data_IF_282924583206
#
_entry.id   IF_282924583206
#
_cell.length_a   1.000
_cell.length_b   1.000
_cell.length_c   1.000
_cell.angle_alpha   90.00
_cell.angle_beta   90.00
_cell.angle_gamma   90.00
#
_symmetry.space_group_name_H-M   'P 1'
#
loop_
_entity.id
_entity.type
_entity.pdbx_description
1 polymer ?
#
# COMPACT_ATOMS: atom_id res chain seq x y z
N UNK A 1 -14.45 11.57 0.56
CA UNK A 1 -15.47 11.43 -1.13
C UNK A 1 -15.89 12.65 -0.71
N UNK A 2 -16.59 12.33 0.19
CA UNK A 2 -18.06 13.26 0.82
C UNK A 2 -17.37 15.00 0.54
N UNK A 3 -16.32 15.44 0.81
CA UNK A 3 -16.02 16.55 0.40
C UNK A 3 -15.43 17.31 -0.93
N UNK A 4 -15.00 16.02 -1.65
CA UNK A 4 -13.85 16.10 -2.67
C UNK A 4 -14.66 16.84 -4.13
N UNK A 5 -15.67 15.86 -4.06
CA UNK A 5 -16.80 16.05 -5.55
C UNK A 5 -17.47 17.23 -5.17
N UNK A 6 -18.20 17.93 -4.00
CA UNK A 6 -19.18 18.68 -4.21
C UNK A 6 -18.23 20.15 -4.55
N UNK A 7 -16.96 20.30 -3.97
CA UNK A 7 -16.55 21.42 -3.72
C UNK A 7 -15.66 21.53 -5.17
N UNK A 8 -15.49 20.69 -5.90
CA UNK A 8 -14.70 20.55 -7.08
C UNK A 8 -15.50 20.82 -7.91
N UNK A 9 -16.99 20.64 -8.26
CA UNK A 9 -17.99 20.93 -8.98
C UNK A 9 -18.57 22.18 -8.64
N UNK A 10 -18.61 22.66 -7.62
CA UNK A 10 -18.82 23.99 -7.01
C UNK A 10 -17.95 25.37 -7.44
N UNK A 11 -18.02 26.31 -8.27
CA UNK A 11 -17.23 27.26 -9.23
C UNK A 11 -16.01 27.72 -8.00
N UNK A 12 -16.94 28.10 -6.67
CA UNK A 12 -16.03 29.23 -5.75
C UNK A 12 -16.48 28.92 -4.57
N UNK A 13 -16.44 27.97 -4.01
CA UNK A 13 -17.16 27.19 -2.76
C UNK A 13 -16.43 28.00 -1.51
N UNK A 14 -17.03 28.46 -0.85
CA UNK A 14 -16.33 29.67 0.50
C UNK A 14 -16.72 29.33 1.95
N UNK A 15 -18.35 29.09 1.72
CA UNK A 15 -19.13 28.96 2.81
C UNK A 15 -19.46 27.56 3.25
N UNK A 16 -19.03 26.27 4.10
CA UNK A 16 -19.15 24.89 4.21
C UNK A 16 -19.79 24.35 5.38
N UNK A 17 -21.15 23.88 5.24
CA UNK A 17 -21.47 23.40 6.30
C UNK A 17 -21.96 22.06 5.98
N UNK A 18 -21.17 21.49 7.44
CA UNK A 18 -20.98 19.82 7.65
C UNK A 18 -22.01 20.00 9.19
N UNK A 19 -23.15 18.60 9.09
CA UNK A 19 -23.65 18.11 9.89
C UNK A 19 -23.61 16.55 9.82
N UNK A 20 -23.15 16.04 11.33
CA UNK A 20 -21.98 15.27 11.62
C UNK A 20 -21.03 15.42 11.32
N UNK A 21 -19.89 14.16 11.52
CA UNK A 21 -18.38 14.10 10.94
C UNK A 21 -17.74 14.52 12.42
N UNK A 22 -18.49 14.25 13.29
CA UNK A 22 -17.36 15.10 14.64
C UNK A 22 -16.27 14.61 15.14
N UNK A 23 -15.50 13.40 13.91
CA UNK A 23 -14.11 13.05 14.06
C UNK A 23 -13.54 14.35 13.59
N UNK A 24 -14.00 15.58 12.99
CA UNK A 24 -13.17 16.19 11.91
C UNK A 24 -12.17 15.91 11.04
N UNK A 25 -12.95 14.59 10.15
CA UNK A 25 -11.92 14.01 9.31
C UNK A 25 -12.87 15.07 7.51
N UNK A 26 -13.99 15.49 7.87
CA UNK A 26 -14.93 15.93 6.82
C UNK A 26 -14.00 17.30 6.75
N UNK A 27 -14.07 17.94 7.90
CA UNK A 27 -13.29 19.21 8.07
C UNK A 27 -12.15 19.29 7.65
N UNK A 28 -10.80 18.58 8.10
CA UNK A 28 -9.76 18.12 7.30
C UNK A 28 -10.13 18.39 5.95
N UNK A 29 -10.67 17.53 5.52
CA UNK A 29 -10.65 17.37 4.05
C UNK A 29 -11.19 18.84 3.14
N UNK A 30 -11.84 19.18 3.59
CA UNK A 30 -12.90 20.79 2.92
C UNK A 30 -11.64 21.76 3.47
N UNK A 31 -11.10 21.65 4.34
CA UNK A 31 -10.01 22.65 4.73
C UNK A 31 -8.72 23.00 3.81
N UNK A 32 -8.44 22.12 3.03
CA UNK A 32 -7.79 21.32 2.13
C UNK A 32 -7.49 22.95 0.69
N UNK A 33 -8.76 22.99 0.40
CA UNK A 33 -9.74 24.05 -0.64
C UNK A 33 -9.50 25.45 -0.45
N UNK A 34 -8.47 26.28 -0.78
CA UNK A 34 -7.82 27.78 -0.59
C UNK A 34 -9.24 28.54 -0.64
N UNK A 35 -10.30 28.48 -1.40
CA UNK A 35 -11.42 29.09 -1.91
C UNK A 35 -12.19 28.99 -0.37
N UNK A 36 -11.92 28.23 0.80
CA UNK A 36 -12.88 27.94 1.65
C UNK A 36 -12.70 29.15 2.47
N UNK A 37 -13.60 29.91 3.30
CA UNK A 37 -13.37 31.21 3.98
C UNK A 37 -14.07 30.48 5.54
N UNK A 38 -14.81 29.73 5.49
CA UNK A 38 -15.83 29.13 7.04
C UNK A 38 -15.93 27.63 6.40
N UNK A 39 -16.05 27.05 7.25
CA UNK A 39 -16.35 25.42 7.64
C UNK A 39 -17.23 26.08 8.77
N UNK A 40 -18.57 25.63 8.94
CA UNK A 40 -19.10 25.45 10.32
C UNK A 40 -19.32 23.65 10.38
N UNK A 41 -19.12 23.19 11.39
CA UNK A 41 -19.29 21.54 11.73
C UNK A 41 -20.48 21.66 12.91
N UNK A 42 -21.61 20.77 12.55
CA UNK A 42 -22.49 20.80 13.71
C UNK A 42 -22.38 19.16 13.96
N UNK A 43 -22.37 18.66 15.44
CA UNK A 43 -21.81 17.56 15.92
C UNK A 43 -23.31 17.97 17.33
N UNK A 44 -23.85 16.76 17.29
CA UNK A 44 -24.70 16.64 18.41
C UNK A 44 -24.33 16.14 19.77
N UNK A 45 -23.02 15.39 19.47
CA UNK A 45 -22.21 14.99 20.70
C UNK A 45 -20.67 15.09 20.78
N UNK A 46 -20.49 16.20 21.69
CA UNK A 46 -19.57 16.49 22.16
C UNK A 46 -18.29 15.33 22.57
N UNK A 47 -19.00 14.94 23.95
CA UNK A 47 -18.28 14.10 24.55
C UNK A 47 -17.99 12.85 23.94
N UNK A 48 -18.82 11.89 23.31
CA UNK A 48 -18.54 11.04 22.80
C UNK A 48 -17.95 10.98 21.22
N UNK A 49 -17.88 11.82 20.49
CA UNK A 49 -17.38 11.88 19.30
C UNK A 49 -16.70 12.69 19.13
N UNK A 50 -16.25 14.38 19.62
CA UNK A 50 -15.28 15.15 19.35
C UNK A 50 -14.04 14.85 20.22
N UNK A 51 -14.51 14.64 21.75
CA UNK A 51 -13.59 14.59 22.64
C UNK A 51 -12.54 13.22 22.13
N UNK A 52 -13.34 12.52 22.41
CA UNK A 52 -12.98 11.00 21.66
C UNK A 52 -12.05 11.24 20.32
N UNK A 53 -12.15 11.94 19.35
CA UNK A 53 -11.65 12.08 18.52
C UNK A 53 -10.41 12.98 18.62
N UNK A 54 -10.45 14.33 19.82
CA UNK A 54 -9.36 15.08 19.87
C UNK A 54 -8.47 13.69 20.98
N UNK A 55 -8.94 12.80 21.76
CA UNK A 55 -8.02 11.80 22.55
C UNK A 55 -7.24 10.75 21.54
N UNK A 56 -8.13 10.58 20.53
CA UNK A 56 -7.36 8.85 19.78
C UNK A 56 -7.08 9.30 18.53
N UNK A 57 -7.35 10.15 18.06
CA UNK A 57 -7.54 11.05 16.51
C UNK A 57 -6.99 12.13 16.43
N UNK A 58 -5.46 12.74 17.00
CA UNK A 58 -5.03 13.83 17.01
C UNK A 58 -4.75 14.36 15.72
N UNK A 59 -4.47 13.96 15.02
CA UNK A 59 -4.06 14.10 13.17
C UNK A 59 -4.89 14.52 12.43
N UNK A 60 -6.64 13.96 12.79
CA UNK A 60 -7.89 14.27 12.31
C UNK A 60 -8.52 15.26 12.57
N UNK A 61 -8.60 15.29 14.34
CA UNK A 61 -8.79 16.23 15.04
C UNK A 61 -8.03 17.77 15.15
N UNK A 62 -6.96 17.68 15.07
CA UNK A 62 -6.25 18.81 14.36
C UNK A 62 -6.71 20.08 13.76
N UNK A 63 -8.19 19.75 12.75
CA UNK A 63 -8.87 20.55 11.55
C UNK A 63 -9.76 21.36 12.61
N UNK A 64 -10.19 21.24 14.28
CA UNK A 64 -10.95 21.85 15.58
C UNK A 64 -10.07 23.41 15.42
N UNK A 65 -8.39 22.93 15.13
CA UNK A 65 -7.64 24.63 15.83
C UNK A 65 -7.71 25.36 14.59
N UNK A 66 -8.48 25.00 13.55
CA UNK A 66 -8.64 26.31 12.38
C UNK A 66 -8.95 27.36 12.55
N UNK A 67 -8.43 28.42 11.59
CA UNK A 67 -9.02 29.37 12.60
C UNK A 67 -10.39 29.39 11.61
N UNK A 68 -10.53 29.28 10.44
CA UNK A 68 -11.65 28.92 9.39
C UNK A 68 -12.87 27.80 9.43
N UNK A 69 -12.92 27.07 10.90
CA UNK A 69 -13.47 26.07 11.48
C UNK A 69 -14.17 26.44 12.74
N UNK A 70 -15.21 26.53 12.61
CA UNK A 70 -16.89 27.00 13.77
C UNK A 70 -17.11 25.54 13.90
N UNK A 71 -17.15 24.83 15.42
CA UNK A 71 -17.36 23.79 15.94
C UNK A 71 -19.04 24.29 16.92
N UNK A 72 -19.96 24.11 16.07
CA UNK A 72 -21.53 24.28 16.50
C UNK A 72 -21.99 22.80 17.58
N UNK A 73 -21.90 22.54 18.86
CA UNK A 73 -22.42 21.83 19.38
C UNK A 73 -24.07 21.77 19.69
N UNK A 74 -24.84 21.32 18.89
CA UNK A 74 -26.11 21.27 19.21
C UNK A 74 -26.72 20.21 17.86
N UNK A 75 -28.48 20.48 17.61
CA UNK A 75 -29.27 19.84 16.42
C UNK A 75 -28.77 20.27 15.22
N UNK A 76 -28.10 20.00 14.12
CA UNK A 76 -27.86 20.12 12.94
C UNK A 76 -28.75 21.22 12.08
N UNK A 77 -30.28 19.84 12.08
CA UNK A 77 -31.56 20.46 11.72
C UNK A 77 -31.97 22.04 12.03
N UNK A 78 -32.11 22.11 13.62
CA UNK A 78 -32.16 23.57 13.83
C UNK A 78 -31.30 24.35 13.19
N UNK A 79 -30.16 24.02 13.70
CA UNK A 79 -28.91 24.84 12.99
C UNK A 79 -29.81 25.33 11.55
N UNK A 80 -29.80 24.63 10.72
CA UNK A 80 -30.26 25.17 9.29
C UNK A 80 -31.49 25.63 8.91
N UNK A 81 -32.17 25.08 9.79
CA UNK A 81 -33.60 26.16 9.88
C UNK A 81 -32.82 27.81 10.46
N UNK A 82 -32.24 27.83 11.19
CA UNK A 82 -32.28 28.96 11.74
C UNK A 82 -30.87 30.09 10.67
N UNK A 83 -29.84 29.57 9.51
CA UNK A 83 -29.60 29.73 8.82
C UNK A 83 -29.99 29.96 7.30
N UNK A 84 -30.65 30.91 6.74
CA UNK A 84 -31.04 30.86 5.45
C UNK A 84 -29.83 31.30 4.29
N UNK A 85 -29.89 31.08 3.37
CA UNK A 85 -28.88 31.50 1.83
C UNK A 85 -27.61 31.84 2.47
N UNK A 86 -26.92 30.98 3.13
CA UNK A 86 -25.48 31.07 3.80
C UNK A 86 -24.37 30.19 3.32
N UNK A 87 -24.98 29.38 2.90
CA UNK A 87 -23.95 28.34 2.77
C UNK A 87 -23.90 27.92 1.13
N UNK A 88 -22.52 27.47 0.53
CA UNK A 88 -22.28 27.33 -0.74
C UNK A 88 -21.95 25.75 -0.83
N UNK A 89 -21.85 25.33 0.16
CA UNK A 89 -21.92 23.58 0.45
C UNK A 89 -22.68 23.15 1.28
N UNK A 90 -23.73 22.41 1.80
CA UNK A 90 -23.90 21.60 2.77
C UNK A 90 -23.47 20.19 2.32
N UNK A 91 -22.82 19.18 3.89
CA UNK A 91 -22.21 18.16 3.89
C UNK A 91 -23.35 17.24 4.55
N UNK A 92 -23.73 16.33 4.81
CA UNK A 92 -24.33 15.68 5.47
C UNK A 92 -23.65 14.29 5.93
N UNK A 93 -22.82 13.98 6.61
CA UNK A 93 -22.25 12.67 7.51
C UNK A 93 -22.96 12.17 8.50
N UNK A 94 -23.88 11.49 8.36
CA UNK A 94 -24.65 11.25 8.85
C UNK A 94 -24.77 9.32 9.48
N UNK A 95 -24.87 9.03 10.55
CA UNK A 95 -24.88 7.98 11.07
C UNK A 95 -26.44 7.12 10.51
N UNK A 96 -26.49 6.06 10.74
CA UNK A 96 -27.66 5.16 10.46
C UNK A 96 -28.83 5.82 11.01
N UNK A 97 -30.27 5.65 10.43
CA UNK A 97 -31.64 6.30 10.86
C UNK A 97 -31.94 5.99 12.08
N UNK A 98 -30.98 6.02 12.48
CA UNK A 98 -31.29 5.57 14.39
C UNK A 98 -31.70 6.59 15.77
N UNK A 99 -32.87 6.64 16.31
CA UNK A 99 -32.57 7.92 17.26
C UNK A 99 -32.60 9.09 16.49
N UNK A 100 -31.55 10.30 17.29
CA UNK A 100 -31.79 11.63 16.81
C UNK A 100 -31.42 11.98 15.16
N UNK A 101 -30.93 11.04 14.82
CA UNK A 101 -30.40 10.79 13.17
C UNK A 101 -31.67 10.65 11.98
N UNK A 102 -32.70 10.10 12.52
CA UNK A 102 -34.23 9.84 11.76
C UNK A 102 -34.24 11.09 11.02
N UNK A 103 -34.12 12.52 11.54
CA UNK A 103 -34.90 13.41 11.14
C UNK A 103 -34.08 13.70 10.07
N UNK A 104 -32.82 13.46 9.71
CA UNK A 104 -31.69 13.79 8.87
C UNK A 104 -32.31 13.12 7.43
N UNK A 105 -33.10 12.08 7.77
CA UNK A 105 -33.96 11.57 6.37
C UNK A 105 -35.00 11.71 6.17
N UNK A 106 -35.89 12.66 6.71
CA UNK A 106 -37.29 13.26 6.33
C UNK A 106 -37.02 14.58 5.47
N UNK A 107 -38.24 14.61 4.94
CA UNK A 107 -38.25 15.84 3.75
C UNK A 107 -38.24 17.49 4.26
N UNK A 108 -38.48 17.61 5.90
CA UNK A 108 -38.25 18.74 6.41
C UNK A 108 -36.56 18.77 6.50
N UNK A 109 -36.06 18.05 6.18
CA UNK A 109 -34.52 18.30 6.28
C UNK A 109 -33.69 18.45 5.00
N UNK A 110 -34.36 18.23 3.78
CA UNK A 110 -33.84 18.48 2.33
C UNK A 110 -34.63 19.80 2.32
N UNK A 111 -35.87 20.07 2.60
CA UNK A 111 -36.15 21.45 2.07
C UNK A 111 -35.53 22.08 3.06
N UNK A 112 -35.10 22.21 4.56
CA UNK A 112 -33.80 23.09 5.13
C UNK A 112 -32.71 23.19 4.81
N UNK A 113 -32.07 22.58 4.21
CA UNK A 113 -30.87 22.39 3.19
C UNK A 113 -31.16 23.20 2.49
N UNK A 114 -32.30 23.03 1.52
CA UNK A 114 -32.06 23.21 0.11
C UNK A 114 -32.46 25.04 0.85
N UNK A 115 -32.82 25.92 1.68
CA UNK A 115 -33.36 27.21 2.02
C UNK A 115 -31.86 27.54 2.81
N UNK A 116 -31.04 26.94 3.54
CA UNK A 116 -29.99 27.26 3.91
C UNK A 116 -29.06 27.74 2.81
N UNK A 117 -28.98 26.90 1.68
CA UNK A 117 -28.04 26.97 0.62
C UNK A 117 -28.04 28.57 -0.22
N UNK A 118 -27.07 28.91 -0.85
CA UNK A 118 -27.14 29.89 -1.51
C UNK A 118 -27.80 30.05 -2.92
N UNK A 119 -28.81 30.94 -2.78
CA UNK A 119 -29.54 30.77 -3.93
C UNK A 119 -29.09 30.63 -5.60
N UNK A 120 -28.29 31.55 -5.57
CA UNK A 120 -27.81 31.50 -7.39
C UNK A 120 -27.08 30.31 -7.48
N UNK A 121 -26.63 29.55 -6.04
CA UNK A 121 -25.88 28.21 -6.89
C UNK A 121 -25.47 27.40 -5.64
N UNK A 122 -25.79 26.47 -5.52
CA UNK A 122 -26.07 25.69 -4.10
C UNK A 122 -25.34 24.17 -4.11
N UNK A 123 -24.62 23.46 -3.21
CA UNK A 123 -24.60 21.87 -3.55
C UNK A 123 -25.02 20.86 -2.78
N UNK A 124 -25.42 20.12 -2.47
CA UNK A 124 -25.63 19.10 -1.39
C UNK A 124 -25.49 17.80 -1.24
N UNK A 125 -24.16 17.20 -0.26
CA UNK A 125 -23.18 16.01 -0.54
C UNK A 125 -24.25 15.45 0.74
N UNK A 126 -24.91 14.29 0.50
CA UNK A 126 -25.06 13.33 1.98
C UNK A 126 -24.68 12.11 1.26
N UNK A 127 -24.26 11.38 3.20
CA UNK A 127 -24.04 9.50 3.11
C UNK A 127 -25.32 8.99 3.40
N UNK A 128 -25.96 8.61 2.35
CA UNK A 128 -26.57 7.76 2.29
C UNK A 128 -26.74 6.19 2.09
N UNK A 129 -27.55 5.47 2.48
CA UNK A 129 -27.81 4.33 2.08
C UNK A 129 -27.95 4.39 0.36
N UNK A 130 -27.35 3.08 0.11
CA UNK A 130 -28.47 2.36 -1.17
C UNK A 130 -29.91 3.02 -1.03
N UNK A 131 -30.96 3.89 -1.68
CA UNK A 131 -31.86 4.10 -1.81
C UNK A 131 -32.21 2.42 -2.89
N UNK A 132 -32.66 1.52 -2.24
CA UNK A 132 -32.89 0.06 -2.54
C UNK A 132 -34.38 0.81 -3.48
N UNK A 133 -33.91 0.80 -4.65
CA UNK A 133 -34.61 0.56 -6.16
C UNK A 133 -36.12 -0.53 -5.64
N UNK A 134 -37.41 0.07 -5.25
CA UNK A 134 -38.57 -0.36 -5.20
C UNK A 134 -38.56 -1.64 -5.98
N UNK A 135 -38.57 -2.77 -5.85
CA UNK A 135 -38.85 -4.01 -6.71
C UNK A 135 -39.57 -3.91 -7.31
N UNK A 136 -39.58 -4.09 -9.03
CA UNK A 136 -41.10 -4.08 -9.70
C UNK A 136 -42.06 -5.11 -9.11
N UNK A 137 -42.66 -4.47 -8.91
CA UNK A 137 -43.97 -5.79 -8.55
C UNK A 137 -44.27 -6.23 -9.82
N UNK A 138 -44.11 -7.40 -10.58
CA UNK A 138 -43.93 -8.17 -11.74
C UNK A 138 -45.79 -8.33 -12.07
N UNK A 139 -45.96 -7.51 -13.17
CA UNK A 139 -47.88 -7.80 -13.69
C UNK A 139 -48.92 -6.46 -13.40
N UNK A 140 -48.85 -5.63 -14.45
CA UNK A 140 -50.40 -4.85 -14.75
C UNK A 140 -50.12 -3.63 -15.69
N UNK A 141 -51.07 -3.35 -16.26
CA UNK A 141 -50.20 -2.72 -17.82
C UNK A 141 -50.02 -0.76 -17.48
N UNK A 142 -49.72 0.00 -18.58
CA UNK A 142 -49.09 0.89 -17.95
C UNK A 142 -50.54 2.17 -17.34
N UNK A 143 -50.63 2.58 -16.37
CA UNK A 143 -51.78 3.61 -15.49
C UNK A 143 -50.96 4.95 -15.90
N UNK A 144 -50.94 5.38 -16.86
CA UNK A 144 -51.20 7.18 -16.81
C UNK A 144 -50.48 8.30 -15.60
N UNK A 145 -49.56 9.11 -16.15
CA UNK A 145 -49.16 10.08 -16.02
C UNK A 145 -49.81 10.46 -14.43
N UNK A 146 -48.69 10.73 -13.53
CA UNK A 146 -48.61 11.27 -11.80
C UNK A 146 -47.66 12.30 -12.51
N UNK A 147 -47.48 13.82 -13.39
CA UNK A 147 -46.76 14.46 -13.42
C UNK A 147 -47.52 15.94 -13.38
N UNK A 148 -48.65 15.93 -12.25
CA UNK A 148 -49.01 17.14 -12.17
C UNK A 148 -48.70 17.21 -10.42
N UNK A 149 -48.31 18.33 -10.04
CA UNK A 149 -48.32 18.99 -8.70
C UNK A 149 -47.58 18.25 -7.72
N UNK A 150 -46.02 19.11 -8.07
CA UNK A 150 -45.11 19.71 -6.79
C UNK A 150 -44.08 20.54 -7.38
N UNK A 151 -44.13 21.53 -6.98
CA UNK A 151 -43.14 22.81 -7.21
C UNK A 151 -42.20 22.74 -6.44
N UNK A 152 -41.07 21.46 -6.52
CA UNK A 152 -40.29 21.28 -5.91
C UNK A 152 -38.89 21.22 -6.92
N UNK A 153 -38.28 21.81 -7.49
CA UNK A 153 -37.50 21.66 -8.52
C UNK A 153 -36.52 22.02 -7.33
N UNK A 154 -35.65 20.29 -7.11
CA UNK A 154 -34.45 20.22 -6.55
C UNK A 154 -34.01 19.26 -7.07
N UNK A 155 -33.07 19.39 -8.16
CA UNK A 155 -32.73 18.52 -8.94
C UNK A 155 -31.40 17.58 -8.42
N UNK A 156 -31.70 16.94 -7.36
CA UNK A 156 -30.82 15.81 -6.86
C UNK A 156 -29.98 15.13 -7.83
N UNK A 157 -28.64 15.25 -7.96
CA UNK A 157 -27.90 14.67 -8.78
C UNK A 157 -26.99 13.69 -8.15
N UNK A 158 -27.37 12.16 -7.92
CA UNK A 158 -26.66 11.13 -7.78
C UNK A 158 -25.97 10.54 -8.74
N UNK A 159 -24.33 10.28 -8.28
CA UNK A 159 -23.30 10.15 -8.89
C UNK A 159 -22.60 8.81 -8.01
N UNK A 160 -22.92 7.84 -9.25
CA UNK A 160 -22.40 6.35 -8.88
C UNK A 160 -20.81 6.23 -9.57
N UNK A 161 -19.98 5.18 -8.99
CA UNK A 161 -18.95 5.13 -9.49
C UNK A 161 -18.71 3.23 -9.80
N UNK A 162 -18.19 2.80 -10.55
CA UNK A 162 -17.90 1.59 -10.53
C UNK A 162 -17.15 1.07 -9.32
N UNK A 163 -17.08 0.31 -8.58
CA UNK A 163 -16.48 -0.32 -7.62
C UNK A 163 -15.11 -0.64 -8.18
N UNK A 164 -13.75 -0.41 -7.52
CA UNK A 164 -12.56 -1.46 -7.64
C UNK A 164 -13.05 -2.30 -7.14
N UNK A 165 -12.66 -3.16 -7.38
CA UNK A 165 -12.42 -4.86 -7.32
C UNK A 165 -10.90 -5.18 -7.97
N UNK A 166 -10.04 -6.16 -7.22
CA UNK A 166 -8.44 -6.75 -7.79
C UNK A 166 -8.84 -8.80 -7.47
N UNK A 167 -8.11 -9.23 -8.64
CA UNK A 167 -8.31 -10.62 -8.67
C UNK A 167 -7.55 -10.94 -7.93
N UNK A 168 -7.29 -12.16 -6.90
CA UNK A 168 -6.52 -12.64 -6.49
C UNK A 168 -6.67 -12.44 -5.09
N UNK A 169 -8.02 -11.61 -4.96
CA UNK A 169 -8.05 -10.86 -3.38
C UNK A 169 -9.56 -11.11 -3.01
N UNK A 170 -9.47 -11.32 -1.62
CA UNK A 170 -11.06 -10.83 -0.90
C UNK A 170 -10.92 -9.23 -0.40
N UNK A 171 -12.13 -8.30 -0.53
CA UNK A 171 -12.22 -6.95 -0.21
C UNK A 171 -13.43 -7.18 0.88
N UNK A 172 -13.87 -8.02 0.77
CA UNK A 172 -15.45 -8.07 2.10
C UNK A 172 -15.04 -8.44 3.37
N UNK A 173 -15.19 -7.20 4.18
CA UNK A 173 -15.28 -7.23 5.88
C UNK A 173 -15.51 -9.17 6.48
N UNK A 174 -16.64 -9.23 6.09
CA UNK A 174 -17.20 -10.62 6.89
C UNK A 174 -16.06 -11.53 6.08
N UNK A 175 -15.85 -11.43 5.06
CA UNK A 175 -14.49 -12.75 4.64
C UNK A 175 -13.37 -12.96 4.92
N UNK A 176 -12.98 -11.30 4.96
CA UNK A 176 -11.44 -11.18 5.51
C UNK A 176 -11.66 -11.60 7.24
N UNK A 177 -12.77 -11.24 7.91
CA UNK A 177 -12.89 -11.53 9.48
C UNK A 177 -13.04 -13.18 9.50
N UNK A 178 -12.89 -13.97 8.47
CA UNK A 178 -13.60 -14.94 8.19
C UNK A 178 -11.68 -15.85 8.28
N UNK A 179 -10.88 -15.21 7.33
CA UNK A 179 -9.81 -15.68 6.76
C UNK A 179 -9.04 -15.51 8.60
N UNK A 180 -9.41 -14.21 9.52
CA UNK A 180 -8.52 -14.25 10.66
C UNK A 180 -8.66 -15.44 11.98
N UNK A 181 -10.29 -15.27 12.09
CA UNK A 181 -10.66 -16.25 12.79
C UNK A 181 -10.43 -17.38 12.75
N UNK A 182 -10.41 -18.31 11.42
CA UNK A 182 -9.85 -19.44 11.26
C UNK A 182 -8.41 -19.75 11.03
N UNK A 183 -7.55 -18.32 11.00
CA UNK A 183 -6.41 -18.40 11.56
C UNK A 183 -5.42 -18.59 9.94
N UNK A 184 -5.83 -18.24 8.68
CA UNK A 184 -5.02 -18.49 7.36
C UNK A 184 -4.28 -17.32 7.33
N UNK A 185 -4.65 -16.38 7.92
CA UNK A 185 -4.29 -14.90 8.38
C UNK A 185 -4.24 -14.16 9.18
N UNK A 186 -2.86 -13.64 9.88
CA UNK A 186 -3.03 -13.22 11.15
C UNK A 186 -3.99 -11.74 12.18
N UNK A 187 -4.10 -10.73 11.48
CA UNK A 187 -5.18 -10.10 11.91
C UNK A 187 -5.14 -9.07 10.60
N UNK A 188 -6.27 -8.35 10.47
CA UNK A 188 -6.68 -7.30 9.40
C UNK A 188 -5.22 -6.70 8.83
N UNK A 189 -4.14 -6.87 9.53
CA UNK A 189 -2.54 -5.76 8.87
C UNK A 189 -1.88 -7.09 8.56
N UNK A 190 -2.16 -8.23 8.11
CA UNK A 190 -1.34 -9.07 7.71
C UNK A 190 -1.22 -9.26 6.04
N UNK A 191 0.26 -8.73 5.69
CA UNK A 191 0.90 -8.48 4.50
C UNK A 191 0.35 -9.17 3.11
N UNK A 192 -0.51 -9.79 3.22
CA UNK A 192 -1.15 -10.87 2.13
C UNK A 192 -2.75 -10.21 1.99
N UNK A 193 -2.76 -9.08 2.99
CA UNK A 193 -4.22 -8.39 2.40
C UNK A 193 -4.21 -7.48 1.96
N UNK A 194 -5.50 -6.70 1.29
CA UNK A 194 -5.40 -5.34 0.47
C UNK A 194 -5.85 -4.10 1.20
N UNK A 195 -5.84 -4.77 2.75
CA UNK A 195 -6.45 -3.68 3.76
C UNK A 195 -5.44 -2.45 3.49
N UNK A 196 -5.30 -1.23 3.84
CA UNK A 196 -4.63 -0.23 3.91
C UNK A 196 -3.42 -0.39 5.02
N UNK A 197 -3.67 -1.07 6.00
CA UNK A 197 -3.08 -1.23 7.09
C UNK A 197 -1.91 -2.14 6.71
N UNK A 198 -2.60 -3.43 6.16
CA UNK A 198 -1.86 -4.61 5.59
C UNK A 198 -0.60 -4.10 4.61
N UNK A 199 -0.90 -3.17 3.02
CA UNK A 199 -0.58 -2.70 2.12
C UNK A 199 0.86 -1.48 2.84
N UNK A 200 0.40 -0.95 4.01
CA UNK A 200 1.14 -0.23 4.67
C UNK A 200 2.67 -1.00 5.61
N UNK A 201 2.17 -2.58 6.39
CA UNK A 201 2.95 -2.77 6.33
C UNK A 201 3.86 -3.87 5.71
N UNK A 202 3.19 -4.37 4.94
CA UNK A 202 3.53 -4.84 3.44
C UNK A 202 5.41 -4.14 3.00
N UNK A 203 5.17 -2.88 2.95
CA UNK A 203 5.97 -1.89 2.62
C UNK A 203 5.39 -0.75 1.14
N UNK A 204 4.07 -0.84 1.11
CA UNK A 204 3.98 0.04 0.21
C UNK A 204 4.07 1.31 0.14
N UNK A 205 4.45 2.40 -0.21
CA UNK A 205 4.29 3.94 -0.50
C UNK A 205 2.75 4.55 -0.32
N UNK A 206 2.47 5.52 0.15
CA UNK A 206 1.55 5.58 -0.03
C UNK A 206 1.20 6.52 -1.19
N UNK A 207 2.35 6.99 -1.45
CA UNK A 207 2.63 7.44 -3.05
C UNK A 207 2.34 6.40 -4.25
N UNK A 208 2.36 5.61 -3.88
CA UNK A 208 2.47 4.50 -5.10
C UNK A 208 0.61 4.21 -5.00
N UNK A 209 0.03 4.22 -3.89
CA UNK A 209 -1.55 4.02 -4.14
C UNK A 209 -2.03 5.10 -4.61
N UNK A 210 -1.43 6.28 -4.06
CA UNK A 210 -1.95 7.77 -4.90
C UNK A 210 -1.79 7.56 -6.12
N UNK A 211 -0.78 6.94 -7.26
CA UNK A 211 -0.29 7.15 -8.02
C UNK A 211 -0.99 5.98 -8.60
N UNK A 212 -1.39 4.98 -8.18
CA UNK A 212 -2.63 3.29 -8.78
C UNK A 212 -3.69 4.58 -9.43
N UNK A 213 -4.73 4.78 -8.00
CA UNK A 213 -5.60 5.35 -7.67
C UNK A 213 -5.95 6.29 -9.21
N UNK A 214 -4.79 7.38 -9.48
CA UNK A 214 -4.98 8.39 -10.10
C UNK A 214 -4.78 7.62 -11.85
N UNK A 215 -3.96 6.46 -11.98
CA UNK A 215 -4.06 5.49 -13.23
C UNK A 215 -5.11 5.02 -13.41
N UNK A 216 -6.06 4.20 -12.45
CA UNK A 216 -7.07 3.80 -12.89
C UNK A 216 -8.45 4.68 -12.81
N UNK A 217 -8.43 5.97 -12.64
CA UNK A 217 -9.20 7.11 -12.72
C UNK A 217 -10.53 6.21 -12.33
N UNK A 218 -11.63 7.32 -12.25
CA UNK A 218 -13.12 7.00 -12.06
C UNK A 218 -14.00 6.90 -13.04
N UNK A 219 -14.52 6.22 -13.33
CA UNK A 219 -15.69 5.59 -14.18
C UNK A 219 -16.46 4.87 -13.60
N UNK A 220 -17.80 4.71 -14.37
CA UNK A 220 -19.16 4.35 -13.73
C UNK A 220 -19.10 2.75 -13.80
N UNK A 221 -18.64 1.89 -14.71
CA UNK A 221 -17.83 0.68 -15.01
C UNK A 221 -17.34 0.24 -13.97
N UNK A 222 -17.97 -0.78 -13.41
CA UNK A 222 -17.11 -1.68 -12.43
C UNK A 222 -15.95 -2.30 -13.22
N UNK A 223 -14.44 -2.05 -12.18
CA UNK A 223 -13.51 -2.18 -12.87
C UNK A 223 -12.67 -3.81 -11.73
N UNK A 224 -12.53 -4.77 -12.76
CA UNK A 224 -11.77 -5.40 -11.82
C UNK A 224 -10.32 -5.34 -12.66
N UNK A 225 -9.51 -5.41 -11.53
CA UNK A 225 -7.81 -4.99 -12.06
C UNK A 225 -6.63 -6.29 -11.59
N UNK A 226 -5.87 -6.45 -12.24
CA UNK A 226 -4.85 -7.88 -11.94
C UNK A 226 -3.70 -6.96 -10.60
N UNK A 227 -3.61 -7.16 -9.64
CA UNK A 227 -2.53 -6.58 -8.44
C UNK A 227 -1.26 -6.17 -9.36
N UNK A 228 -0.58 -6.25 -10.45
CA UNK A 228 0.56 -6.19 -10.89
C UNK A 228 0.63 -4.96 -10.92
N UNK A 229 -0.43 -3.57 -11.51
CA UNK A 229 -0.51 -2.72 -11.57
C UNK A 229 -0.63 -2.05 -10.61
N UNK A 230 -1.08 -2.13 -9.65
CA UNK A 230 -0.57 -1.44 -8.19
C UNK A 230 0.95 -2.22 -8.09
N UNK A 231 1.64 -3.04 -7.86
CA UNK A 231 2.66 -3.82 -7.77
C UNK A 231 3.65 -3.39 -8.74
N UNK A 232 3.48 -2.20 -9.68
CA UNK A 232 4.03 -1.36 -10.61
C UNK A 232 4.19 -0.26 -10.27
N UNK A 233 2.80 0.29 -10.23
CA UNK A 233 3.29 1.48 -9.12
C UNK A 233 4.15 1.57 -7.90
N UNK A 234 4.04 0.82 -7.06
CA UNK A 234 5.03 0.35 -6.35
C UNK A 234 6.56 0.37 -6.70
N UNK A 235 7.12 -0.23 -7.50
CA UNK A 235 8.28 -0.44 -8.21
C UNK A 235 8.74 1.03 -8.87
N UNK A 236 7.54 1.61 -9.40
CA UNK A 236 8.35 2.82 -9.90
C UNK A 236 8.59 3.85 -9.06
N UNK A 237 7.54 3.87 -7.77
CA UNK A 237 7.99 4.94 -6.38
C UNK A 237 9.30 4.20 -5.77
N UNK A 238 9.23 3.16 -5.26
CA UNK A 238 10.40 2.82 -4.65
C UNK A 238 11.71 2.36 -5.30
N UNK A 239 12.03 2.57 -6.74
CA UNK A 239 13.17 2.14 -7.77
C UNK A 239 14.12 3.94 -7.67
N UNK A 240 13.35 4.94 -7.10
CA UNK A 240 13.95 6.54 -6.74
C UNK A 240 13.96 6.78 -5.57
N UNK A 241 13.18 5.96 -4.35
CA UNK A 241 13.01 6.60 -3.18
C UNK A 241 13.42 5.28 -1.94
N UNK A 242 13.90 4.25 -2.59
CA UNK A 242 14.60 3.01 -1.69
C UNK A 242 16.34 2.80 -1.78
N UNK A 243 16.89 3.30 -0.59
CA UNK A 243 18.13 2.81 -1.41
C UNK A 243 18.73 1.13 -1.16
N UNK A 244 20.29 0.90 -1.90
CA UNK A 244 20.53 -0.32 -2.17
C UNK A 244 20.99 -0.70 -1.26
N UNK A 245 21.07 -2.07 -0.76
CA UNK A 245 21.19 -2.81 0.02
C UNK A 245 21.54 -4.36 -0.39
N UNK A 246 22.98 -5.09 -0.03
CA UNK A 246 22.66 -6.21 -0.61
C UNK A 246 22.78 -7.05 0.41
N UNK A 247 21.28 -8.23 0.05
CA UNK A 247 20.85 -9.20 1.55
C UNK A 247 21.25 -10.60 0.53
N UNK A 248 21.85 -11.41 1.29
CA UNK A 248 21.57 -12.95 0.66
C UNK A 248 20.33 -13.98 1.15
N UNK A 249 19.33 -14.32 0.91
CA UNK A 249 18.66 -14.76 1.83
C UNK A 249 18.80 -16.57 1.75
N UNK A 250 19.85 -17.11 0.92
CA UNK A 250 19.79 -18.56 1.06
C UNK A 250 21.61 -18.38 1.01
N UNK A 251 22.47 -17.76 2.28
CA UNK A 251 23.62 -17.76 2.42
C UNK A 251 24.23 -19.02 2.19
N UNK A 252 25.66 -18.61 0.82
CA UNK A 252 26.64 -20.14 0.71
C UNK A 252 28.19 -19.25 0.94
N UNK A 253 28.78 -19.82 2.12
CA UNK A 253 30.20 -19.27 2.49
C UNK A 253 31.14 -19.35 1.36
N UNK A 254 31.41 -18.27 1.05
CA UNK A 254 32.68 -18.18 -0.02
C UNK A 254 34.28 -17.91 0.97
N UNK A 255 35.61 -18.64 0.58
CA UNK A 255 36.48 -17.85 1.43
C UNK A 255 37.35 -17.83 0.34
N UNK A 256 37.96 -16.37 0.16
CA UNK A 256 38.85 -15.67 -1.01
C UNK A 256 40.25 -16.51 -0.34
N UNK A 257 41.16 -17.21 -1.44
CA UNK A 257 42.29 -17.47 -0.97
C UNK A 257 43.49 -16.74 -1.02
N UNK A 258 43.21 -15.54 -1.70
CA UNK A 258 44.41 -15.08 -2.44
C UNK A 258 43.57 -13.55 -1.75
N UNK A 259 42.98 -13.38 -1.07
CA UNK A 259 42.41 -12.15 -0.88
C UNK A 259 43.57 -10.87 -0.42
N UNK A 260 43.43 -9.33 -1.46
CA UNK A 260 44.52 -8.58 -1.90
C UNK A 260 44.99 -7.99 -0.04
N UNK A 261 46.49 -8.40 0.23
CA UNK A 261 46.75 -7.62 1.56
C UNK A 261 46.65 -6.33 1.50
N UNK A 262 46.92 -5.51 0.64
CA UNK A 262 46.28 -4.09 0.62
C UNK A 262 45.42 -3.54 0.04
N UNK A 263 44.24 -4.04 0.41
CA UNK A 263 43.07 -3.56 0.67
C UNK A 263 42.72 -3.26 1.67
N UNK A 264 41.29 -1.99 1.44
CA UNK A 264 41.35 -1.31 3.22
C UNK A 264 40.57 -1.48 3.67
N UNK A 265 40.06 -3.03 3.50
CA UNK A 265 38.73 -3.67 4.37
C UNK A 265 37.21 -3.26 4.43
N UNK A 266 37.38 -2.36 3.40
CA UNK A 266 35.92 -1.56 2.80
C UNK A 266 35.55 -0.89 1.55
N UNK A 267 33.77 -1.03 1.45
CA UNK A 267 34.08 -0.64 0.39
C UNK A 267 32.48 0.47 0.36
N UNK A 268 32.71 1.87 -0.36
CA UNK A 268 31.69 2.31 -0.75
C UNK A 268 30.76 2.36 -2.30
N UNK A 269 29.58 1.81 -1.08
CA UNK A 269 28.60 1.80 -2.12
C UNK A 269 27.89 2.88 -2.30
N UNK A 270 26.88 3.56 -3.76
CA UNK A 270 26.26 4.24 -4.15
C UNK A 270 24.84 3.46 -3.80
N UNK A 271 23.56 4.66 -2.77
CA UNK A 271 22.63 4.09 -2.82
C UNK A 271 21.35 4.36 -3.50
N UNK A 272 21.88 4.92 -5.01
CA UNK A 272 21.14 5.07 -5.64
C UNK A 272 22.00 4.81 -7.15
N UNK A 273 22.08 3.82 -8.17
CA UNK A 273 22.99 3.82 -8.85
C UNK A 273 22.74 5.15 -9.67
N UNK A 274 21.58 5.44 -10.38
CA UNK A 274 21.04 6.32 -11.32
C UNK A 274 21.59 7.67 -10.53
N UNK A 275 21.67 7.77 -9.41
CA UNK A 275 21.57 9.40 -8.68
C UNK A 275 22.73 9.11 -7.43
N UNK A 276 23.95 9.59 -8.04
CA UNK A 276 25.15 10.11 -6.71
C UNK A 276 25.41 10.87 -6.04
N UNK A 277 24.38 11.63 -6.16
CA UNK A 277 23.96 13.09 -5.02
C UNK A 277 23.26 12.44 -3.86
N UNK A 278 22.49 11.37 -4.17
CA UNK A 278 22.11 10.26 -2.89
C UNK A 278 22.67 9.75 -1.97
N UNK A 279 23.98 10.19 -2.15
CA UNK A 279 25.01 9.16 -1.38
C UNK A 279 25.77 8.49 -1.40
N UNK A 280 26.06 8.19 -0.26
CA UNK A 280 26.49 5.97 -0.14
C UNK A 280 26.88 5.68 0.93
N UNK A 281 26.41 4.61 1.35
CA UNK A 281 27.21 3.70 2.08
C UNK A 281 28.07 2.71 2.02
N UNK A 282 28.73 2.55 3.56
CA UNK A 282 30.00 1.42 3.52
C UNK A 282 29.97 0.47 4.05
N UNK A 283 30.57 -0.82 3.66
CA UNK A 283 30.04 -2.15 3.46
C UNK A 283 31.60 -2.68 3.85
N UNK A 284 31.78 -4.18 4.64
CA UNK A 284 33.06 -4.64 4.90
C UNK A 284 33.06 -5.21 3.81
N UNK A 285 34.31 -5.51 3.34
CA UNK A 285 35.23 -6.29 2.34
C UNK A 285 35.99 -7.54 3.18
N UNK A 286 35.74 -8.73 3.26
CA UNK A 286 37.00 -9.38 3.95
C UNK A 286 37.43 -10.68 3.18
N UNK A 287 38.37 -11.61 2.96
CA UNK A 287 38.22 -12.99 2.81
C UNK A 287 37.49 -14.07 2.91
N UNK A 288 36.37 -14.08 3.84
CA UNK A 288 34.77 -14.42 3.71
C UNK A 288 34.13 -13.77 3.58
N UNK A 289 33.32 -13.79 2.27
CA UNK A 289 32.04 -13.40 1.53
C UNK A 289 30.80 -14.50 1.72
N UNK A 290 29.84 -14.52 1.57
CA UNK A 290 28.47 -14.65 1.45
C UNK A 290 27.86 -14.58 0.07
N UNK A 291 27.30 -15.36 -0.61
CA UNK A 291 26.90 -15.57 -1.76
C UNK A 291 25.27 -16.14 -1.74
N UNK A 292 24.47 -15.98 -2.60
CA UNK A 292 23.03 -16.60 -2.76
C UNK A 292 23.72 -18.04 -3.38
N UNK A 293 22.86 -19.46 -2.27
CA UNK A 293 23.23 -20.37 -3.40
C UNK A 293 23.17 -21.14 -4.63
N UNK A 294 21.93 -19.94 -4.86
CA UNK A 294 21.78 -20.28 -6.55
C UNK A 294 22.57 -19.34 -6.99
N UNK A 295 23.17 -18.44 -6.93
CA UNK A 295 24.46 -18.06 -7.91
C UNK A 295 25.29 -19.18 -8.44
N UNK A 296 25.48 -20.26 -7.58
CA UNK A 296 26.60 -21.04 -7.47
C UNK A 296 26.03 -22.25 -8.61
N UNK A 297 26.53 -23.11 -9.08
CA UNK A 297 26.29 -23.98 -10.16
C UNK A 297 27.05 -24.99 -10.75
N UNK A 298 27.63 -26.11 -9.81
CA UNK A 298 28.59 -26.86 -10.32
C UNK A 298 28.60 -26.65 -12.02
N UNK A 299 27.28 -27.47 -12.75
CA UNK A 299 27.21 -27.61 -13.82
C UNK A 299 26.45 -26.47 -14.67
N UNK A 300 26.71 -25.38 -15.37
CA UNK A 300 26.09 -24.21 -15.85
C UNK A 300 25.67 -24.76 -16.71
N UNK A 301 24.24 -24.18 -17.03
CA UNK A 301 23.27 -24.03 -18.46
C UNK A 301 23.65 -23.19 -19.01
N UNK A 302 23.45 -23.65 -21.00
CA UNK A 302 23.76 -22.64 -21.86
C UNK A 302 23.46 -21.31 -21.93
N UNK A 303 22.34 -20.64 -21.40
CA UNK A 303 22.00 -19.65 -20.54
C UNK A 303 22.23 -19.16 -19.08
N UNK A 304 23.09 -19.74 -18.47
CA UNK A 304 23.37 -19.69 -17.05
C UNK A 304 24.69 -18.33 -17.07
N UNK A 305 24.14 -17.25 -16.24
CA UNK A 305 25.05 -16.21 -16.69
C UNK A 305 26.11 -15.96 -14.94
N UNK A 306 25.69 -16.62 -13.78
CA UNK A 306 26.38 -16.78 -12.60
C UNK A 306 27.68 -17.32 -12.06
N UNK A 307 27.55 -17.93 -11.22
CA UNK A 307 28.99 -18.66 -11.12
C UNK A 307 28.84 -20.01 -11.59
N UNK A 308 29.62 -20.70 -11.95
CA UNK A 308 30.03 -22.40 -12.09
C UNK A 308 31.41 -22.48 -12.46
N UNK A 309 31.38 -24.23 -11.93
CA UNK A 309 33.02 -24.62 -11.87
C UNK A 309 33.58 -23.94 -13.03
N UNK A 310 33.63 -23.90 -14.64
CA UNK A 310 33.98 -23.51 -15.66
C UNK A 310 33.68 -22.59 -15.99
N UNK A 311 33.11 -20.95 -15.40
CA UNK A 311 32.83 -20.15 -15.10
C UNK A 311 32.75 -18.66 -14.36
N UNK A 312 33.99 -18.33 -14.29
CA UNK A 312 33.71 -16.98 -13.12
C UNK A 312 32.60 -16.11 -13.28
N UNK A 313 32.53 -15.45 -11.94
CA UNK A 313 31.80 -14.58 -11.99
C UNK A 313 32.36 -13.24 -11.06
N UNK A 314 31.33 -11.99 -11.90
CA UNK A 314 31.81 -10.76 -10.82
C UNK A 314 31.03 -10.52 -9.67
N UNK A 315 31.78 -9.82 -8.38
CA UNK A 315 31.41 -9.37 -7.37
C UNK A 315 30.94 -8.16 -7.28
N UNK A 316 29.97 -7.66 -7.56
CA UNK A 316 29.02 -6.03 -7.50
C UNK A 316 29.84 -5.19 -6.83
N UNK A 317 30.16 -3.98 -7.25
CA UNK A 317 30.58 -3.21 -6.49
C UNK A 317 32.34 -3.21 -5.90
N UNK A 318 32.75 -4.46 -5.84
CA UNK A 318 34.36 -4.77 -5.27
C UNK A 318 34.91 -4.59 -6.29
N UNK A 319 34.54 -4.89 -7.82
CA UNK A 319 35.71 -4.70 -8.80
C UNK A 319 36.80 -5.76 -8.89
N UNK A 320 36.13 -6.94 -8.41
CA UNK A 320 36.49 -8.41 -8.48
C UNK A 320 36.28 -9.29 -8.92
N UNK A 321 36.61 -10.09 -9.50
CA UNK A 321 36.12 -11.61 -10.32
C UNK A 321 36.37 -12.70 -9.63
N UNK A 322 35.42 -13.28 -9.30
CA UNK A 322 36.00 -14.96 -8.60
C UNK A 322 35.97 -16.02 -9.63
N UNK A 323 37.11 -17.14 -9.39
CA UNK A 323 37.04 -18.29 -10.18
C UNK A 323 36.94 -19.46 -8.80
N UNK A 324 36.59 -20.60 -9.20
CA UNK A 324 37.02 -21.51 -8.28
C UNK A 324 37.91 -22.29 -8.16
N UNK A 325 38.50 -22.75 -6.67
CA UNK A 325 39.46 -22.99 -6.42
C UNK A 325 38.87 -24.34 -6.10
N UNK A 326 37.92 -24.35 -5.08
CA UNK A 326 37.74 -25.94 -4.20
C UNK A 326 36.30 -25.94 -4.04
N UNK A 327 35.75 -26.91 -4.29
CA UNK A 327 34.18 -27.55 -3.58
C UNK A 327 33.87 -27.69 -2.81
N UNK A 328 33.68 -27.45 -1.49
CA UNK A 328 33.68 -28.29 -0.32
C UNK A 328 31.76 -28.71 -0.11
N UNK A 329 31.81 -30.41 0.03
CA UNK A 329 30.92 -30.97 0.81
C UNK A 329 30.46 -32.02 1.04
N UNK A 330 29.18 -31.67 1.92
CA UNK A 330 28.77 -33.00 2.88
C UNK A 330 28.95 -34.10 2.22
N UNK A 331 28.43 -35.23 3.39
CA UNK A 331 28.26 -36.58 3.68
C UNK A 331 27.43 -37.00 2.47
N UNK A 332 26.24 -36.17 2.11
CA UNK A 332 25.38 -36.33 1.40
C UNK A 332 25.17 -36.07 -0.23
N UNK A 333 26.51 -35.05 -0.24
CA UNK A 333 27.19 -34.21 -1.44
C UNK A 333 26.22 -32.84 -1.89
N UNK A 334 25.98 -32.21 -0.66
CA UNK A 334 25.05 -30.76 -0.56
C UNK A 334 26.44 -29.56 -0.65
N UNK A 335 26.39 -29.06 -0.98
CA UNK A 335 27.71 -28.02 -1.09
C UNK A 335 27.76 -27.07 0.10
N UNK A 336 28.44 -27.22 1.19
CA UNK A 336 28.49 -26.83 2.59
C UNK A 336 29.12 -24.85 2.36
N UNK A 337 30.15 -25.28 1.14
CA UNK A 337 31.40 -23.83 1.47
C UNK A 337 31.92 -23.95 -0.02
N UNK A 338 32.64 -22.66 -0.68
CA UNK A 338 33.61 -22.78 -1.62
C UNK A 338 34.71 -22.09 -0.98
N UNK A 339 35.75 -22.15 -2.32
CA UNK A 339 37.36 -21.70 -1.73
C UNK A 339 37.31 -20.80 -3.18
N UNK A 340 37.57 -19.68 -3.39
CA UNK A 340 38.20 -19.72 -4.77
C UNK A 340 39.36 -18.67 -4.95
N UNK A 341 39.71 -17.99 -6.11
CA UNK A 341 40.33 -16.77 -6.47
C UNK A 341 40.02 -16.13 -6.74
N UNK A 342 40.73 -14.38 -6.24
CA UNK A 342 40.21 -13.14 -7.14
C UNK A 342 40.84 -13.18 -7.69
N UNK A 343 40.47 -12.18 -8.95
CA UNK A 343 41.22 -11.22 -9.83
C UNK A 343 40.84 -10.03 -10.14
N UNK A 344 41.76 -8.73 -10.10
CA UNK A 344 40.82 -7.39 -10.12
C UNK A 344 39.93 -7.35 -12.11
N UNK A 345 38.60 -7.07 -11.66
CA UNK A 345 38.09 -6.85 -13.23
C UNK A 345 39.24 -5.90 -13.93
N UNK A 346 39.11 -6.47 -15.02
CA UNK A 346 40.02 -5.72 -16.36
C UNK A 346 38.62 -5.19 -17.19
N UNK A 347 39.30 -4.17 -18.41
CA UNK A 347 38.09 -4.21 -18.98
C UNK A 347 37.79 -5.04 -20.54
N UNK A 348 38.96 -5.80 -20.58
CA UNK A 348 39.10 -7.25 -21.46
C UNK A 348 38.45 -8.18 -21.20
N UNK A 349 38.61 -8.28 -20.30
CA UNK A 349 38.01 -9.88 -19.49
C UNK A 349 36.86 -9.76 -17.99
N UNK A 350 35.77 -9.67 -18.52
CA UNK A 350 34.58 -8.80 -18.01
C UNK A 350 34.28 -10.52 -18.15
N UNK A 351 33.60 -10.75 -16.28
CA UNK A 351 32.72 -12.18 -16.46
C UNK A 351 31.28 -12.02 -17.01
N UNK A 352 30.84 -12.78 -17.24
CA UNK A 352 29.27 -12.94 -17.96
C UNK A 352 28.04 -12.65 -17.02
N UNK A 353 28.19 -12.21 -16.04
CA UNK A 353 27.15 -11.62 -15.25
C UNK A 353 28.06 -11.43 -13.36
N UNK A 354 27.44 -10.16 -12.59
CA UNK A 354 27.53 -9.76 -11.73
C UNK A 354 26.91 -10.10 -10.72
N UNK A 355 27.28 -10.52 -9.41
CA UNK A 355 26.37 -11.18 -8.09
C UNK A 355 26.73 -10.37 -7.19
N UNK A 356 25.03 -10.17 -6.36
CA UNK A 356 25.18 -9.72 -4.89
C UNK A 356 25.84 -10.35 -3.77
N UNK A 357 26.87 -9.96 -3.25
CA UNK A 357 27.23 -10.98 -1.85
C UNK A 357 26.83 -9.68 -0.68
N UNK A 358 27.63 -10.15 0.30
CA UNK A 358 27.78 -9.87 2.05
C UNK A 358 29.19 -10.31 2.53
N UNK A 359 29.81 -9.25 3.62
CA UNK A 359 30.93 -9.77 4.22
C UNK A 359 30.40 -9.39 5.43
N UNK A 360 30.39 -9.97 6.70
CA UNK A 360 30.23 -9.83 7.95
C UNK A 360 28.97 -9.03 8.16
N UNK A 361 28.12 -9.88 7.50
CA UNK A 361 26.74 -9.20 7.74
C UNK A 361 25.72 -9.27 9.19
N UNK A 362 24.86 -8.94 9.06
CA UNK A 362 23.59 -8.88 10.01
C UNK A 362 22.66 -9.88 9.97
N UNK A 363 22.45 -10.95 10.73
CA UNK A 363 21.67 -12.29 10.61
C UNK A 363 19.91 -11.47 10.51
N UNK A 364 19.47 -11.41 9.93
CA UNK A 364 17.96 -11.51 9.68
C UNK A 364 16.93 -12.39 9.33
N UNK A 365 15.47 -12.25 9.61
CA UNK A 365 14.45 -12.62 8.90
C UNK A 365 14.00 -12.07 7.47
N UNK A 366 13.59 -12.61 6.58
CA UNK A 366 12.87 -12.18 6.05
C UNK A 366 11.73 -13.28 5.23
N UNK A 367 10.86 -12.40 5.29
CA UNK A 367 8.99 -12.77 4.86
C UNK A 367 9.23 -12.56 3.47
N UNK A 368 8.74 -13.39 2.63
CA UNK A 368 8.43 -13.52 1.71
C UNK A 368 7.03 -13.62 1.14
N UNK A 369 6.33 -12.90 0.20
CA UNK A 369 4.79 -13.41 0.13
C UNK A 369 4.21 -13.42 -1.29
N UNK A 370 3.14 -14.46 -1.58
CA UNK A 370 2.74 -14.69 -2.87
C UNK A 370 1.57 -14.71 -2.80
N UNK A 371 0.90 -14.47 -3.87
CA UNK A 371 -0.60 -14.42 -3.65
C UNK A 371 -1.38 -15.31 -2.84
N UNK A 372 -2.27 -14.94 -1.98
CA UNK A 372 -3.16 -15.81 -0.97
C UNK A 372 -3.81 -16.43 -1.61
N UNK A 373 -4.52 -16.07 -3.12
CA UNK A 373 -5.35 -17.14 -3.23
C UNK A 373 -5.24 -17.25 -4.68
N UNK A 374 -5.29 -18.82 -5.28
CA UNK A 374 -4.57 -19.60 -6.72
C UNK A 374 -5.65 -18.86 -7.87
N UNK A 375 -7.13 -18.07 -7.35
CA UNK A 375 -7.76 -18.25 -8.76
C UNK A 375 -8.11 -16.96 -8.85
N UNK A 376 -8.30 -15.98 -10.00
CA UNK A 376 -8.41 -14.58 -10.13
C UNK A 376 -9.83 -14.19 -9.77
N UNK A 377 -10.92 -15.21 -9.69
CA UNK A 377 -12.12 -14.83 -8.78
C UNK A 377 -12.01 -15.93 -7.65
N UNK A 378 -11.59 -15.49 -5.97
CA UNK A 378 -11.85 -16.48 -5.45
C UNK A 378 -13.39 -16.73 -4.36
N UNK A 379 -13.75 -16.13 -5.06
CA UNK A 379 -15.33 -15.74 -4.47
C UNK A 379 -16.64 -16.16 -5.55
N UNK A 380 -15.78 -16.76 -6.49
CA UNK A 380 -16.83 -17.30 -7.76
C UNK A 380 -16.97 -18.65 -7.92
N UNK A 381 -18.25 -19.65 -7.52
CA UNK A 381 -18.58 -20.44 -7.51
C UNK A 381 -18.32 -21.29 -8.30
N UNK A 382 -17.88 -21.01 -9.43
CA UNK A 382 -17.79 -21.68 -10.95
C UNK A 382 -16.26 -22.19 -10.92
N UNK A 383 -15.28 -21.33 -10.61
CA UNK A 383 -13.94 -21.35 -10.38
C UNK A 383 -13.77 -22.12 -9.07
N UNK A 384 -14.14 -22.14 -7.58
CA UNK A 384 -13.85 -22.47 -6.68
C UNK A 384 -15.09 -23.17 -6.22
N UNK A 385 -15.69 -23.93 -6.33
CA UNK A 385 -17.27 -25.00 -5.95
C UNK A 385 -16.98 -25.12 -4.54
N UNK A 386 -15.78 -25.09 -3.49
CA UNK A 386 -15.70 -25.38 -2.56
C UNK A 386 -15.85 -23.83 -1.22
N UNK A 387 -16.15 -22.93 -2.37
CA UNK A 387 -15.67 -21.51 -1.61
C UNK A 387 -14.12 -21.09 -1.72
N UNK A 388 -14.31 -19.67 -1.12
CA UNK A 388 -12.90 -18.54 -1.42
C UNK A 388 -12.01 -19.58 -0.46
N UNK A 389 -12.23 -19.78 0.61
CA UNK A 389 -11.41 -20.71 1.65
C UNK A 389 -10.85 -21.70 1.10
N UNK A 390 -11.16 -22.68 0.28
CA UNK A 390 -10.61 -23.29 -0.28
C UNK A 390 -9.55 -23.22 -1.74
N UNK A 391 -10.06 -22.86 -1.54
CA UNK A 391 -8.38 -21.36 -2.84
C UNK A 391 -7.36 -20.92 -1.99
N UNK A 392 -7.15 -21.22 -1.15
CA UNK A 392 -6.12 -20.16 0.03
C UNK A 392 -4.40 -20.93 -0.81
N UNK A 393 -3.96 -20.52 -1.36
CA UNK A 393 -2.52 -20.53 -1.11
C UNK A 393 -1.65 -21.06 -0.19
N UNK A 394 -1.32 -22.04 0.82
CA UNK A 394 -0.34 -22.44 2.20
C UNK A 394 0.43 -21.98 1.90
N UNK A 395 1.33 -22.15 0.48
CA UNK A 395 2.62 -20.86 0.16
C UNK A 395 2.48 -20.08 0.10
N UNK A 396 1.88 -19.22 0.48
CA UNK A 396 1.27 -17.76 0.45
C UNK A 396 2.52 -16.84 1.35
N UNK A 397 3.11 -17.36 1.91
CA UNK A 397 4.46 -17.22 3.05
C UNK A 397 5.09 -17.68 2.90
N UNK A 398 6.25 -17.47 2.41
CA UNK A 398 7.75 -18.40 3.23
C UNK A 398 8.20 -17.38 4.12
N UNK A 399 9.06 -17.90 5.27
CA UNK A 399 9.88 -17.22 6.04
C UNK A 399 11.26 -17.76 5.86
N UNK A 400 12.09 -17.20 5.97
CA UNK A 400 13.81 -17.39 5.46
C UNK A 400 14.20 -16.94 6.69
N UNK A 401 14.55 -17.61 7.94
CA UNK A 401 15.16 -16.94 9.08
C UNK A 401 16.56 -16.55 9.26
N UNK A 402 17.43 -17.35 8.79
CA UNK A 402 18.81 -16.93 8.74
C UNK A 402 19.78 -16.28 7.63
N UNK A 403 18.51 -15.54 6.82
CA UNK A 403 19.47 -14.48 5.87
C UNK A 403 19.98 -13.25 6.58
N UNK A 404 20.99 -12.89 5.46
CA UNK A 404 21.98 -12.05 5.57
C UNK A 404 21.89 -10.64 4.87
N UNK A 405 22.20 -9.55 5.65
CA UNK A 405 22.10 -8.51 5.23
C UNK A 405 23.36 -7.60 5.74
N UNK A 406 23.86 -6.68 4.92
CA UNK A 406 24.82 -5.73 4.41
C UNK A 406 24.42 -4.95 5.97
N UNK A 407 25.71 -4.29 6.68
CA UNK A 407 25.39 -3.48 7.49
C UNK A 407 24.93 -2.01 7.79
N UNK A 408 24.27 -1.12 6.34
CA UNK A 408 24.05 -0.15 6.28
C UNK A 408 22.26 -0.48 6.43
N UNK A 409 22.15 -1.33 6.52
CA UNK A 409 20.65 -1.41 7.56
C UNK A 409 20.58 -1.13 9.08
N UNK A 410 21.61 -1.15 9.45
CA UNK A 410 21.83 -1.02 10.97
C UNK A 410 20.88 0.26 11.27
N UNK A 411 19.82 0.00 12.72
CA UNK A 411 19.63 1.12 12.59
C UNK A 411 18.09 1.59 12.34
N UNK A 412 17.85 0.73 11.29
CA UNK A 412 16.47 0.89 10.18
C UNK A 412 14.94 1.09 11.41
N UNK A 413 14.82 1.58 11.18
CA UNK A 413 13.38 1.91 12.01
C UNK A 413 12.18 1.22 10.94
N UNK A 414 10.86 0.88 12.06
CA UNK A 414 9.89 0.34 11.26
C UNK A 414 9.76 0.99 9.67
N UNK A 415 8.85 0.25 8.91
CA UNK A 415 8.53 0.91 7.82
C UNK A 415 9.74 1.19 6.89
N UNK A 416 11.14 2.04 7.13
CA UNK A 416 12.52 2.13 6.26
C UNK A 416 12.20 0.78 5.16
N UNK A 417 12.96 1.23 4.04
CA UNK A 417 12.38 0.23 2.76
C UNK A 417 14.05 0.81 2.06
N UNK A 418 13.57 -0.55 1.01
CA UNK A 418 15.25 -0.86 0.78
C UNK A 418 15.07 -1.89 -0.36
N UNK A 419 15.64 -1.28 -1.51
CA UNK A 419 16.16 -2.42 -2.60
C UNK A 419 17.41 -3.33 -2.24
N UNK A 420 16.31 -4.44 -2.11
CA UNK A 420 17.93 -5.69 -1.89
C UNK A 420 18.06 -5.81 -3.27
N UNK A 421 19.28 -5.74 -3.68
CA UNK A 421 19.80 -5.28 -5.08
C UNK A 421 19.93 -7.50 -5.36
N UNK A 422 19.28 -7.50 -6.89
CA UNK A 422 18.99 -8.51 -7.96
C UNK A 422 17.85 -9.51 -6.80
N UNK A 423 16.96 -9.07 -5.83
CA UNK A 423 16.47 -9.82 -5.12
C UNK A 423 14.98 -8.89 -5.22
N UNK A 424 15.19 -7.94 -4.27
CA UNK A 424 13.51 -7.00 -4.36
C UNK A 424 13.64 -5.39 -3.95
N UNK A 425 12.35 -5.61 -3.47
CA UNK A 425 11.98 -4.42 -2.61
C UNK A 425 11.48 -4.61 -1.13
N UNK A 426 11.71 -4.31 -0.38
CA UNK A 426 11.93 -5.03 1.56
C UNK A 426 11.38 -3.56 2.32
N UNK A 427 11.18 -3.47 3.34
CA UNK A 427 10.49 -3.14 4.26
C UNK A 427 10.72 -3.82 5.51
N UNK A 428 11.36 -2.85 6.69
CA UNK A 428 11.27 -3.45 7.89
C UNK A 428 9.94 -3.25 8.11
N UNK A 429 9.71 -4.86 8.68
CA UNK A 429 8.11 -5.23 9.77
C UNK A 429 8.13 -4.74 11.01
N UNK A 430 7.27 -4.21 11.45
CA UNK A 430 6.79 -3.79 12.97
C UNK A 430 7.20 -4.96 14.38
N UNK A 431 7.18 -6.14 13.85
CA UNK A 431 7.57 -7.12 14.71
C UNK A 431 9.39 -6.92 15.05
N UNK A 432 10.08 -6.24 13.98
CA UNK A 432 11.46 -5.91 14.42
C UNK A 432 11.78 -5.46 16.09
N UNK A 433 12.93 -6.45 15.84
CA UNK A 433 12.98 -5.69 17.54
C UNK A 433 14.81 -5.76 17.74
N UNK A 434 15.51 -5.37 19.13
CA UNK A 434 16.81 -4.93 19.11
C UNK A 434 17.42 -6.50 19.07
N UNK A 435 16.91 -7.76 19.26
CA UNK A 435 17.87 -9.00 18.79
C UNK A 435 17.36 -9.84 17.47
N UNK A 436 16.35 -9.02 16.60
CA UNK A 436 16.18 -9.44 15.94
C UNK A 436 15.31 -8.77 14.78
N UNK A 437 16.26 -8.61 13.13
CA UNK A 437 15.24 -7.54 12.31
C UNK A 437 15.29 -8.51 11.40
N UNK A 438 13.84 -8.35 11.17
CA UNK A 438 12.46 -8.54 10.28
C UNK A 438 12.27 -7.94 8.87
N UNK A 439 12.22 -8.53 7.98
CA UNK A 439 11.72 -7.71 6.11
C UNK A 439 11.13 -8.51 5.65
N UNK A 440 9.85 -7.61 5.62
CA UNK A 440 8.69 -7.77 4.37
C UNK A 440 9.17 -7.48 3.03
N UNK A 441 9.23 -9.06 2.24
CA UNK A 441 9.01 -8.21 0.61
C UNK A 441 7.81 -7.57 0.19
N UNK A 442 8.43 -5.99 -0.08
CA UNK A 442 7.12 -5.46 -0.49
C UNK A 442 6.61 -6.13 -2.11
N UNK A 443 7.30 -5.86 -2.85
CA UNK A 443 7.39 -6.51 -4.22
C UNK A 443 8.52 -6.93 -5.08
N UNK A 444 8.56 -7.56 -5.89
CA UNK A 444 9.75 -8.39 -6.45
C UNK A 444 10.41 -7.59 -7.32
N UNK A 445 11.38 -7.56 -7.91
CA UNK A 445 11.84 -6.71 -9.10
C UNK A 445 11.37 -7.31 -10.40
N UNK A 446 11.64 -6.05 -11.50
CA UNK A 446 10.48 -6.41 -12.33
C UNK A 446 11.54 -7.71 -13.44
N UNK A 447 10.58 -9.30 -13.65
CA UNK A 447 10.86 -9.68 -14.16
C UNK A 447 10.81 -9.44 -15.76
N UNK A 448 11.77 -10.13 -16.34
CA UNK A 448 12.00 -10.17 -17.94
C UNK A 448 11.15 -11.55 -18.44
N UNK A 449 9.77 -10.95 -19.24
CA UNK A 449 9.10 -11.91 -19.48
C UNK A 449 9.69 -13.26 -20.11
N UNK A 450 10.38 -13.17 -20.76
CA UNK A 450 11.62 -14.20 -21.71
C UNK A 450 11.86 -14.68 -20.94
N UNK A 451 12.33 -14.88 -19.74
CA UNK A 451 12.83 -15.77 -18.84
C UNK A 451 12.17 -16.57 -17.55
N UNK A 452 11.14 -17.31 -18.08
CA UNK A 452 10.89 -18.54 -17.45
C UNK A 452 11.82 -19.54 -17.34
#
# INVERSE_FOLDING_TARGET
MIAHLPLSCHPNPRKVLIVGGGDGGVVREVLKYPSIQKVVLCEIDEKKVVEVSKKYLPHIAQSFDNPRMELFIGDGIQYMKDHKNEFDVIITDAPDPIGPAVGLYEEDYYYNMKNALNPDFGIICCQDKELVSVEPRDSSPPAEDVSQNNSSECNHVQWEYGRLNLNYAVVSKRKIGKLITEGHVRDWDDPRLFTLTALRRRGFPPEAINLFCAKVGVTMAQTVLDPSMLEACVRDVLNVTAPRAMAVLEPLKVTINNFPADHSGSLAIPNFPADESKGSHTIPFTSTVFIERSDFKEKAEKNYKRWSADQPVGLRHAGYVLSIDKINKDSEGNITDLVATCTKTTETDKPKGFIHWVSDPIVCEVRQYERLFFHKSPEDPSEVPGGFLTDINPNSMSVVTNAYVDVSVKGAKHFDKFQFERVGFFSVDTDTHHSKMIFNRTVTLKEDPGKK
#
